data_IF_328232313245
#
_entry.id   IF_328232313245
#
_cell.length_a   1.000
_cell.length_b   1.000
_cell.length_c   1.000
_cell.angle_alpha   90.00
_cell.angle_beta   90.00
_cell.angle_gamma   90.00
#
_symmetry.space_group_name_H-M   'P 1'
#
loop_
_entity.id
_entity.type
_entity.pdbx_description
1 polymer ?
#
# COMPACT_ATOMS: atom_id res chain seq x y z
N UNK A 1 4.15 -47.70 13.66
CA UNK A 1 5.33 -46.33 14.11
C UNK A 1 4.70 -45.53 12.81
N UNK A 2 3.24 -44.62 13.25
CA UNK A 2 3.10 -43.76 11.51
C UNK A 2 3.24 -42.57 12.20
N UNK A 3 4.30 -41.97 11.50
CA UNK A 3 4.45 -40.17 11.24
C UNK A 3 3.46 -39.59 11.09
N UNK A 4 2.59 -39.13 11.78
CA UNK A 4 1.34 -38.06 11.37
C UNK A 4 1.75 -36.75 11.48
N UNK A 5 2.69 -36.14 10.87
CA UNK A 5 3.82 -34.93 11.42
C UNK A 5 3.28 -33.84 10.12
N UNK A 6 2.72 -33.17 10.51
CA UNK A 6 1.94 -31.24 10.26
C UNK A 6 1.95 -30.57 8.95
N UNK A 7 0.98 -30.57 8.34
CA UNK A 7 0.81 -29.71 7.50
C UNK A 7 0.98 -28.35 8.00
N UNK A 8 1.87 -27.73 8.21
CA UNK A 8 1.23 -26.06 9.10
C UNK A 8 0.74 -25.53 7.70
N UNK A 9 -0.14 -25.18 7.41
CA UNK A 9 -0.78 -23.92 6.79
C UNK A 9 -0.20 -22.92 7.02
N UNK A 10 0.67 -22.12 6.84
CA UNK A 10 0.90 -20.41 7.33
C UNK A 10 0.21 -20.16 6.19
N UNK A 11 -1.02 -20.09 5.92
CA UNK A 11 -1.65 -19.00 5.26
C UNK A 11 -1.69 -17.62 5.79
N UNK A 12 -1.16 -16.67 5.00
CA UNK A 12 -0.92 -15.50 5.59
C UNK A 12 -2.24 -14.81 5.08
N UNK A 13 -2.62 -14.72 6.27
CA UNK A 13 -4.59 -13.88 6.06
C UNK A 13 -4.72 -12.80 4.66
N UNK A 14 -5.27 -13.01 3.68
CA UNK A 14 -5.69 -12.19 2.78
C UNK A 14 -7.04 -11.25 3.32
N UNK A 15 -6.62 -10.66 4.23
CA UNK A 15 -7.74 -9.48 4.57
C UNK A 15 -8.18 -8.35 3.08
N UNK A 16 -8.42 -9.60 2.46
CA UNK A 16 -9.02 -8.97 1.31
C UNK A 16 -10.68 -8.03 1.66
N UNK A 17 -10.64 -6.90 1.94
CA UNK A 17 -12.16 -5.88 2.07
C UNK A 17 -12.07 -5.69 0.65
N UNK A 18 -12.91 -7.15 0.21
CA UNK A 18 -13.81 -6.21 -1.06
C UNK A 18 -15.33 -5.44 -0.96
N UNK A 19 -14.77 -4.34 -1.08
CA UNK A 19 -16.14 -3.65 -0.91
C UNK A 19 -16.48 -3.32 -2.31
N UNK A 20 -17.42 -3.69 -2.49
CA UNK A 20 -18.55 -3.58 -3.80
C UNK A 20 -18.98 -2.31 -4.13
N UNK A 21 -17.42 -1.68 -4.65
CA UNK A 21 -17.92 -0.42 -4.97
C UNK A 21 -18.22 0.35 -6.59
N UNK A 22 -19.17 0.54 -6.82
CA UNK A 22 -19.59 1.30 -7.80
C UNK A 22 -18.62 1.40 -9.13
N UNK A 23 -18.86 0.84 -10.09
CA UNK A 23 -18.19 0.70 -11.23
C UNK A 23 -18.22 2.38 -11.98
N UNK A 24 -16.95 3.13 -12.20
CA UNK A 24 -16.59 4.46 -12.82
C UNK A 24 -15.72 5.66 -12.15
N UNK A 25 -15.88 5.48 -10.44
CA UNK A 25 -14.86 6.39 -10.12
C UNK A 25 -13.84 5.70 -9.33
N UNK A 26 -12.80 6.53 -10.16
CA UNK A 26 -11.23 5.70 -10.23
C UNK A 26 -10.59 5.96 -8.66
N UNK A 27 -10.33 5.06 -7.87
CA UNK A 27 -9.85 4.78 -6.35
C UNK A 27 -8.95 6.41 -6.35
N UNK A 28 -9.25 6.65 -5.18
CA UNK A 28 -7.78 7.50 -4.08
C UNK A 28 -6.04 7.04 -4.04
N UNK A 29 -5.03 6.76 -4.16
CA UNK A 29 -4.28 6.20 -3.95
C UNK A 29 -3.18 7.05 -3.52
N UNK A 30 -2.44 6.49 -2.35
CA UNK A 30 -1.22 6.53 -1.63
C UNK A 30 -0.20 5.61 -1.86
N UNK A 31 0.86 6.07 -2.44
CA UNK A 31 2.33 5.57 -2.86
C UNK A 31 3.22 6.07 -2.00
N UNK A 32 3.53 4.49 -1.00
CA UNK A 32 4.70 5.64 -0.36
C UNK A 32 6.48 4.99 -0.34
N UNK A 33 6.91 5.81 -0.64
CA UNK A 33 7.88 5.20 -1.50
C UNK A 33 7.95 6.12 -2.94
N UNK A 34 8.55 7.11 -2.89
CA UNK A 34 8.66 7.88 -4.06
C UNK A 34 9.97 7.66 -5.16
N UNK A 35 10.37 6.36 -4.96
CA UNK A 35 11.40 5.76 -6.03
C UNK A 35 11.11 5.50 -7.18
N UNK A 36 11.89 4.55 -7.61
CA UNK A 36 11.46 4.31 -9.20
C UNK A 36 10.31 3.80 -10.26
N UNK A 37 9.94 2.93 -8.51
CA UNK A 37 8.86 1.35 -8.67
C UNK A 37 7.99 2.01 -8.35
N UNK A 38 7.68 3.14 -7.04
CA UNK A 38 6.64 3.67 -7.20
C UNK A 38 6.36 4.62 -8.01
N UNK A 39 7.57 5.87 -8.71
CA UNK A 39 6.87 6.47 -9.70
C UNK A 39 6.47 5.88 -11.13
N UNK A 40 7.21 4.50 -11.14
CA UNK A 40 6.74 3.37 -12.24
C UNK A 40 4.63 3.02 -12.20
N UNK A 41 4.59 2.62 -10.97
CA UNK A 41 3.04 2.16 -10.29
C UNK A 41 2.34 3.35 -10.26
N UNK A 42 2.89 4.47 -10.04
CA UNK A 42 1.87 5.90 -10.02
C UNK A 42 1.79 6.19 -11.46
N UNK A 43 2.44 6.15 -12.52
CA UNK A 43 1.92 6.69 -14.03
C UNK A 43 1.11 5.13 -14.42
N UNK A 44 1.16 4.20 -13.89
CA UNK A 44 0.26 3.18 -14.55
C UNK A 44 -1.22 3.22 -13.89
N UNK A 45 -0.77 4.08 -12.20
CA UNK A 45 -2.43 3.89 -11.72
C UNK A 45 -2.99 4.89 -12.81
N UNK A 46 -2.32 6.40 -12.72
CA UNK A 46 -3.05 7.20 -13.10
C UNK A 46 -3.41 7.13 -14.45
N UNK A 47 -2.45 6.17 -15.19
CA UNK A 47 -3.79 5.76 -16.15
C UNK A 47 -4.73 5.02 -16.52
N UNK A 48 -4.93 4.35 -15.23
CA UNK A 48 -6.13 3.86 -15.29
C UNK A 48 -7.50 4.90 -14.78
N UNK A 49 -7.30 5.72 -14.70
CA UNK A 49 -8.24 6.72 -14.42
C UNK A 49 -7.72 7.31 -12.55
N UNK A 50 -6.89 6.44 -11.81
CA UNK A 50 -7.00 6.58 -10.37
C UNK A 50 -6.31 7.72 -10.24
N UNK A 51 -6.88 8.43 -8.87
CA UNK A 51 -6.21 9.32 -8.53
C UNK A 51 -4.94 9.44 -7.39
N UNK A 52 -4.08 9.54 -7.36
CA UNK A 52 -2.45 8.96 -6.92
C UNK A 52 -1.75 10.14 -6.44
N UNK A 53 -1.49 9.77 -5.25
CA UNK A 53 -0.36 10.99 -4.51
C UNK A 53 0.66 10.51 -4.13
N UNK A 54 1.92 10.66 -4.38
CA UNK A 54 3.44 10.15 -3.85
C UNK A 54 3.45 10.59 -2.68
N UNK A 55 3.83 9.97 -1.37
CA UNK A 55 4.52 10.21 -0.57
C UNK A 55 6.17 10.04 -0.24
N UNK A 56 7.73 10.76 -0.22
CA UNK A 56 8.60 9.92 -0.08
C UNK A 56 8.45 10.46 1.44
N UNK A 57 8.66 9.50 2.43
CA UNK A 57 8.81 9.28 3.88
C UNK A 57 10.40 10.41 4.27
N UNK A 58 11.13 11.03 3.51
CA UNK A 58 12.03 11.29 4.03
C UNK A 58 11.58 13.38 4.55
N UNK A 59 10.06 13.42 4.70
CA UNK A 59 9.93 14.11 5.38
C UNK A 59 10.59 14.46 6.86
N UNK A 60 11.63 14.96 7.17
CA UNK A 60 12.17 14.61 8.53
C UNK A 60 11.24 15.90 9.32
N UNK A 61 10.71 15.32 9.94
CA UNK A 61 9.61 15.88 10.78
C UNK A 61 10.43 17.15 11.55
N UNK A 62 10.60 18.69 11.06
CA UNK A 62 10.65 19.51 11.78
C UNK A 62 10.80 19.59 13.47
N UNK A 63 11.05 19.00 14.06
CA UNK A 63 11.08 19.17 15.54
C UNK A 63 11.31 20.78 15.62
N UNK A 64 10.05 21.43 15.91
CA UNK A 64 10.30 22.53 16.50
C UNK A 64 10.62 22.30 18.15
N UNK A 65 11.81 22.64 17.95
CA UNK A 65 12.71 23.04 19.18
C UNK A 65 12.46 24.67 19.67
N UNK A 66 11.24 24.83 20.15
CA UNK A 66 11.12 26.20 20.98
C UNK A 66 9.52 25.74 21.81
N UNK A 67 9.66 25.05 23.06
CA UNK A 67 8.98 25.57 24.32
C UNK A 67 9.59 24.84 25.23
N UNK A 68 10.11 25.47 26.17
CA UNK A 68 10.10 25.71 27.21
C UNK A 68 11.58 26.02 28.07
#
# INVERSE_FOLDING_TARGET
MTTSDIQTSVTNGMNGSATDESPDEGLNILIVGAGVAGLAAGIGLRKQGHQVQANNPVERVQRNKYTN
#
